data_IF_084944252220
#
_entry.id   IF_084944252220
#
_cell.length_a   1.000
_cell.length_b   1.000
_cell.length_c   1.000
_cell.angle_alpha   90.00
_cell.angle_beta   90.00
_cell.angle_gamma   90.00
#
_symmetry.space_group_name_H-M   'P 1'
#
loop_
_entity.id
_entity.type
_entity.pdbx_description
1 polymer ?
#
# COMPACT_ATOMS: atom_id res chain seq x y z
N UNK A 1 -8.67 13.99 -17.53
CA UNK A 1 -8.07 15.48 -18.17
C UNK A 1 -8.29 16.64 -16.62
N UNK A 2 -6.94 16.16 -15.68
CA UNK A 2 -7.19 17.41 -14.80
C UNK A 2 -5.85 17.35 -13.76
N UNK A 3 -4.99 15.97 -13.69
CA UNK A 3 -3.69 16.19 -13.19
C UNK A 3 -2.59 16.70 -13.88
N UNK A 4 -2.81 17.11 -14.69
CA UNK A 4 -0.97 17.37 -15.26
C UNK A 4 -0.68 19.01 -15.05
N UNK A 5 -2.22 20.00 -15.16
CA UNK A 5 -1.73 21.19 -14.73
C UNK A 5 -1.47 21.62 -13.53
N UNK A 6 -1.74 21.02 -12.73
CA UNK A 6 -1.23 21.94 -11.29
C UNK A 6 0.07 21.60 -10.94
N UNK A 7 1.18 20.77 -11.40
CA UNK A 7 2.97 21.08 -10.96
C UNK A 7 3.59 22.25 -11.74
N UNK A 8 2.89 23.06 -12.50
CA UNK A 8 3.90 24.22 -12.95
C UNK A 8 4.37 25.30 -12.80
N UNK A 9 3.24 25.86 -11.67
CA UNK A 9 2.96 27.34 -11.76
C UNK A 9 3.11 27.39 -10.34
N UNK A 10 2.75 26.40 -8.88
CA UNK A 10 2.51 26.88 -7.64
C UNK A 10 3.04 25.65 -6.38
N UNK A 11 4.08 24.64 -7.10
CA UNK A 11 3.56 23.24 -6.14
C UNK A 11 2.47 22.68 -5.93
N UNK A 12 2.31 21.38 -5.77
CA UNK A 12 1.36 20.83 -5.03
C UNK A 12 -0.20 21.68 -4.74
N UNK A 13 -0.73 21.98 -5.40
CA UNK A 13 -2.09 22.50 -4.69
C UNK A 13 -2.00 22.18 -3.71
N UNK A 14 -2.79 22.94 -2.75
CA UNK A 14 -3.04 22.68 -1.72
C UNK A 14 -4.42 21.45 -1.44
N UNK A 15 -5.45 21.20 -2.43
CA UNK A 15 -6.20 20.49 -2.32
C UNK A 15 -5.68 19.31 -2.76
N UNK A 16 -4.90 19.18 -3.61
CA UNK A 16 -4.36 17.95 -4.00
C UNK A 16 -3.44 17.28 -3.10
N UNK A 17 -2.90 18.05 -2.07
CA UNK A 17 -2.47 17.88 -0.83
C UNK A 17 -3.03 17.13 0.01
N UNK A 18 -4.30 17.36 0.36
CA UNK A 18 -5.65 17.28 0.68
C UNK A 18 -5.80 16.20 0.87
N UNK A 19 -6.27 15.48 -0.36
CA UNK A 19 -6.42 14.52 -1.04
C UNK A 19 -5.19 13.37 -0.84
N UNK A 20 -4.18 13.41 -0.53
CA UNK A 20 -3.07 12.29 -0.35
C UNK A 20 -2.90 12.49 1.12
N UNK A 21 -3.36 13.07 2.11
CA UNK A 21 -3.73 13.21 3.66
C UNK A 21 -4.54 12.26 4.22
N UNK A 22 -5.59 12.04 2.81
CA UNK A 22 -6.83 11.30 3.54
C UNK A 22 -6.24 9.79 3.21
N UNK A 23 -5.07 9.42 2.04
CA UNK A 23 -4.60 8.21 1.29
C UNK A 23 -4.03 7.50 2.55
N UNK A 24 -4.25 6.13 2.54
CA UNK A 24 -3.29 5.13 3.76
C UNK A 24 -1.91 4.84 2.82
N UNK A 25 -1.67 4.81 1.86
CA UNK A 25 0.00 4.82 0.82
C UNK A 25 -0.05 5.21 -0.34
N UNK A 26 1.17 5.96 -0.60
CA UNK A 26 1.10 7.22 -1.97
C UNK A 26 2.31 5.83 -3.20
N UNK A 27 1.60 5.80 -4.10
CA UNK A 27 2.01 5.64 -5.21
C UNK A 27 2.32 6.87 -6.16
N UNK A 28 3.89 6.71 -6.70
CA UNK A 28 4.34 7.63 -7.30
C UNK A 28 4.78 7.05 -8.35
N UNK A 29 4.14 6.87 -9.81
CA UNK A 29 4.01 6.49 -11.10
C UNK A 29 5.18 7.49 -11.60
N UNK A 30 6.59 7.17 -11.98
CA UNK A 30 7.64 7.90 -12.34
C UNK A 30 7.83 7.79 -14.34
N UNK A 31 7.98 8.40 -14.78
CA UNK A 31 8.16 7.93 -16.63
C UNK A 31 9.47 7.83 -16.66
N UNK A 32 10.81 6.43 -17.04
CA UNK A 32 11.94 6.52 -17.43
C UNK A 32 12.04 6.35 -18.56
N UNK A 33 11.42 6.39 -19.61
CA UNK A 33 11.14 6.20 -21.18
C UNK A 33 11.71 7.80 -21.90
N UNK A 34 12.32 7.62 -22.61
CA UNK A 34 12.30 8.90 -23.81
C UNK A 34 11.15 8.42 -25.21
N UNK A 35 10.43 9.86 -25.07
CA UNK A 35 9.32 9.69 -26.03
C UNK A 35 9.43 11.05 -26.35
N UNK A 36 9.68 11.58 -27.61
CA UNK A 36 9.72 13.04 -28.64
C UNK A 36 8.43 13.42 -28.37
N UNK A 37 7.27 12.78 -28.68
CA UNK A 37 5.79 13.09 -28.46
C UNK A 37 5.58 13.05 -27.67
N UNK A 38 6.01 13.05 -26.13
CA UNK A 38 5.56 12.89 -25.18
C UNK A 38 6.33 14.30 -24.02
N UNK A 39 5.88 15.75 -24.06
CA UNK A 39 6.65 16.65 -23.20
C UNK A 39 7.12 16.39 -21.72
N UNK A 40 8.30 16.20 -21.34
CA UNK A 40 8.24 16.36 -19.94
C UNK A 40 8.81 17.72 -19.26
N UNK A 41 8.40 17.65 -18.18
CA UNK A 41 8.15 18.86 -17.31
C UNK A 41 9.75 19.58 -17.43
N UNK A 42 9.94 18.83 -16.88
CA UNK A 42 11.45 19.29 -16.99
C UNK A 42 12.23 19.42 -18.41
N UNK A 43 11.96 19.06 -19.41
CA UNK A 43 12.71 19.22 -20.51
C UNK A 43 13.82 18.10 -20.97
N UNK A 44 13.71 17.37 -20.08
CA UNK A 44 14.54 16.34 -19.73
C UNK A 44 13.68 14.76 -18.93
N UNK A 45 13.45 13.16 -19.29
CA UNK A 45 13.45 12.35 -18.45
C UNK A 45 14.70 12.20 -17.29
N UNK A 46 14.41 12.04 -16.29
CA UNK A 46 15.31 12.19 -14.98
C UNK A 46 14.23 11.12 -13.84
N UNK A 47 14.10 9.87 -13.79
CA UNK A 47 13.85 9.60 -12.40
C UNK A 47 14.12 9.92 -11.03
N UNK A 48 15.09 10.19 -11.02
CA UNK A 48 15.93 10.81 -9.59
C UNK A 48 15.03 11.70 -9.63
N UNK A 49 15.75 13.12 -10.87
CA UNK A 49 14.78 14.21 -10.55
C UNK A 49 13.64 14.77 -9.91
N UNK A 50 12.83 14.03 -10.51
CA UNK A 50 11.72 13.60 -10.42
C UNK A 50 10.94 13.29 -8.94
N UNK A 51 11.37 12.47 -8.52
CA UNK A 51 11.32 11.49 -7.21
C UNK A 51 11.78 12.59 -6.04
N UNK A 52 12.73 13.56 -6.37
CA UNK A 52 13.50 14.64 -5.20
C UNK A 52 12.41 15.78 -5.55
N UNK A 53 12.03 16.54 -6.89
CA UNK A 53 11.02 17.21 -6.51
C UNK A 53 10.04 16.87 -6.06
N UNK A 54 9.39 15.71 -6.05
CA UNK A 54 7.81 15.41 -5.40
C UNK A 54 8.41 15.25 -3.30
N UNK A 55 9.48 14.43 -3.29
CA UNK A 55 9.74 14.02 -2.20
C UNK A 55 9.93 15.89 -1.41
N UNK A 56 10.44 16.43 -2.01
CA UNK A 56 10.46 17.96 -1.72
C UNK A 56 9.32 18.96 -1.45
N UNK A 57 8.67 18.62 -2.19
CA UNK A 57 7.06 19.31 -1.70
C UNK A 57 6.27 18.58 -0.57
N UNK A 58 6.41 17.60 -0.44
CA UNK A 58 5.83 16.46 0.35
C UNK A 58 6.75 17.06 1.72
N UNK A 59 7.89 17.14 1.90
CA UNK A 59 8.37 17.35 3.21
C UNK A 59 8.08 18.85 3.26
N UNK A 60 8.48 19.90 2.57
CA UNK A 60 7.92 21.11 3.06
C UNK A 60 6.55 21.57 3.44
N UNK A 61 5.83 20.82 3.09
CA UNK A 61 4.63 20.38 3.60
C UNK A 61 4.29 20.20 4.66
N UNK A 62 4.53 18.65 5.21
CA UNK A 62 5.23 18.81 6.36
C UNK A 62 5.74 19.21 7.55
N UNK A 63 6.90 20.34 7.11
CA UNK A 63 7.80 21.24 8.13
C UNK A 63 6.75 22.12 7.91
N UNK A 64 5.78 22.65 7.00
CA UNK A 64 5.21 23.64 7.43
C UNK A 64 3.79 23.57 8.61
N UNK A 65 3.38 22.19 8.91
CA UNK A 65 2.70 21.47 9.86
C UNK A 65 3.60 21.19 11.02
N UNK A 66 4.70 21.11 10.80
CA UNK A 66 5.62 20.77 12.10
C UNK A 66 5.57 22.18 12.91
N UNK A 67 6.32 23.27 12.10
CA UNK A 67 6.70 24.50 12.87
C UNK A 67 4.52 25.50 13.37
N UNK A 68 3.96 25.09 12.73
CA UNK A 68 2.77 25.51 13.87
C UNK A 68 2.37 24.65 14.92
N UNK A 69 2.72 23.42 14.96
CA UNK A 69 2.01 22.59 15.74
C UNK A 69 2.85 22.38 16.86
N UNK A 70 4.26 21.47 16.78
CA UNK A 70 5.44 21.81 17.64
C UNK A 70 5.28 22.76 18.78
N UNK A 71 5.52 23.96 18.64
CA UNK A 71 5.66 25.37 19.93
C UNK A 71 4.35 25.17 20.60
N UNK A 72 3.01 24.58 19.81
CA UNK A 72 1.68 24.65 20.68
C UNK A 72 2.00 23.06 21.93
N UNK A 73 2.71 22.20 21.39
CA UNK A 73 2.43 21.12 21.82
C UNK A 73 3.96 21.29 22.78
N UNK A 74 5.09 21.72 22.63
CA UNK A 74 5.74 22.17 23.81
C UNK A 74 5.47 22.80 24.93
N UNK A 75 4.40 23.80 24.76
CA UNK A 75 3.64 24.81 26.04
C UNK A 75 3.07 23.54 26.44
N UNK A 76 2.21 22.97 26.24
CA UNK A 76 1.52 21.82 26.72
C UNK A 76 2.31 21.00 27.67
N UNK A 77 3.46 20.52 27.07
CA UNK A 77 4.08 19.67 28.13
C UNK A 77 5.38 20.28 28.67
N UNK A 78 4.93 21.66 28.97
CA UNK A 78 5.59 22.81 30.37
C UNK A 78 4.77 22.03 31.68
N UNK A 79 3.46 22.14 31.11
CA UNK A 79 2.01 21.93 32.33
C UNK A 79 2.14 20.60 32.21
N UNK A 80 2.44 19.25 31.53
CA UNK A 80 1.93 18.07 31.53
C UNK A 80 2.96 17.06 30.94
N UNK A 81 4.06 16.52 32.04
CA UNK A 81 5.21 15.98 31.71
C UNK A 81 4.75 14.76 31.18
N UNK A 82 3.33 14.11 30.86
CA UNK A 82 3.05 13.11 30.11
C UNK A 82 3.43 13.63 28.70
N UNK A 83 3.31 14.36 28.08
CA UNK A 83 3.63 14.76 26.86
C UNK A 83 5.03 15.02 26.62
N UNK A 84 5.89 15.02 27.35
CA UNK A 84 7.61 14.78 26.86
C UNK A 84 7.65 13.93 25.60
N UNK A 85 7.30 12.89 26.09
CA UNK A 85 7.79 11.71 24.93
C UNK A 85 7.53 12.38 24.10
N UNK A 86 5.57 12.72 23.33
CA UNK A 86 5.82 12.96 22.51
C UNK A 86 6.19 14.41 21.86
N UNK A 87 6.44 15.40 22.25
CA UNK A 87 7.04 16.27 22.02
C UNK A 87 8.56 15.71 21.55
N UNK A 88 9.41 15.01 22.26
CA UNK A 88 10.82 14.13 21.92
C UNK A 88 10.49 13.65 20.33
N UNK A 89 9.37 12.76 20.27
CA UNK A 89 9.46 12.31 19.22
C UNK A 89 8.97 13.02 17.26
N UNK A 90 8.34 14.49 18.24
CA UNK A 90 7.96 15.42 17.11
C UNK A 90 9.52 16.22 16.84
N UNK A 91 10.16 16.28 17.51
CA UNK A 91 11.12 17.32 17.60
C UNK A 91 12.41 16.18 16.44
N UNK A 92 12.47 14.88 16.95
CA UNK A 92 13.45 14.00 16.03
C UNK A 92 12.84 13.94 14.23
N UNK A 93 11.33 13.62 14.31
CA UNK A 93 10.53 13.84 12.85
C UNK A 93 11.10 15.52 12.18
N UNK A 94 10.96 16.21 13.23
CA UNK A 94 11.20 17.66 12.47
C UNK A 94 12.51 17.81 11.91
N UNK A 95 13.72 17.02 12.92
CA UNK A 95 14.97 17.43 12.33
C UNK A 95 15.22 16.23 11.16
N UNK A 96 14.62 14.97 10.95
CA UNK A 96 14.37 14.50 9.76
C UNK A 96 13.43 14.81 8.51
N UNK A 97 12.59 15.63 8.57
CA UNK A 97 12.62 16.51 7.63
C UNK A 97 13.35 17.93 7.15
N UNK A 98 13.96 17.81 7.74
CA UNK A 98 14.92 19.18 7.67
C UNK A 98 16.01 18.82 6.88
N UNK A 99 16.69 17.31 6.88
CA UNK A 99 17.16 17.01 6.29
C UNK A 99 17.19 16.63 4.97
N UNK A 100 15.60 16.90 4.18
CA UNK A 100 15.16 16.65 3.46
C UNK A 100 14.69 15.03 3.14
N UNK A 101 14.50 14.81 4.48
CA UNK A 101 14.27 13.10 4.02
C UNK A 101 12.49 12.83 4.78
N UNK A 102 11.91 11.38 3.79
CA UNK A 102 11.20 11.63 4.40
C UNK A 102 10.86 10.83 5.88
N UNK A 103 9.65 10.60 6.84
CA UNK A 103 9.64 9.90 8.22
C UNK A 103 9.95 8.46 8.24
N UNK A 104 8.90 8.10 6.28
CA UNK A 104 8.95 6.58 6.20
C UNK A 104 10.33 6.47 5.79
N UNK A 105 11.35 6.90 5.21
CA UNK A 105 12.52 6.45 4.43
C UNK A 105 13.52 6.53 5.63
N UNK A 106 13.25 7.40 6.81
CA UNK A 106 14.20 7.35 8.23
C UNK A 106 13.60 5.85 9.30
N UNK A 107 12.56 5.53 8.80
CA UNK A 107 12.09 4.53 9.74
C UNK A 107 11.67 4.79 11.20
N UNK A 108 11.40 5.94 11.22
CA UNK A 108 10.81 6.37 12.61
C UNK A 108 9.34 6.05 12.71
N UNK A 109 8.90 5.88 13.71
CA UNK A 109 7.57 5.52 14.41
C UNK A 109 6.26 6.74 14.03
N UNK A 110 5.78 6.09 13.55
CA UNK A 110 4.52 7.07 12.66
C UNK A 110 3.50 7.55 14.03
N UNK A 111 3.38 6.49 14.77
CA UNK A 111 2.05 6.54 16.15
C UNK A 111 2.34 8.30 16.85
N UNK A 112 3.45 8.73 17.24
CA UNK A 112 3.60 9.27 17.80
C UNK A 112 3.13 10.41 17.36
N UNK A 113 2.82 10.76 15.71
CA UNK A 113 2.89 11.72 15.07
C UNK A 113 1.21 11.76 14.24
N UNK A 114 0.91 10.95 14.69
CA UNK A 114 -0.47 10.06 13.86
C UNK A 114 -1.77 11.70 13.81
N UNK A 115 -1.57 12.27 14.88
CA UNK A 115 -2.57 13.81 14.58
C UNK A 115 -2.25 15.04 14.26
N UNK A 116 -0.95 14.69 13.48
CA UNK A 116 -0.65 15.49 12.52
C UNK A 116 -0.96 15.01 11.51
N UNK A 117 -1.38 14.50 10.60
CA UNK A 117 -1.82 13.70 9.47
C UNK A 117 -0.51 14.38 8.40
N UNK A 118 0.59 13.60 8.56
CA UNK A 118 1.85 14.41 7.80
C UNK A 118 1.87 13.23 6.37
N UNK A 119 2.25 13.78 5.24
CA UNK A 119 2.32 12.88 4.23
C UNK A 119 3.50 12.41 4.47
N UNK A 120 4.87 12.49 4.48
CA UNK A 120 5.77 12.05 4.73
C UNK A 120 5.89 10.82 5.43
N UNK A 121 4.72 10.39 6.50
CA UNK A 121 5.39 9.11 7.28
C UNK A 121 4.22 7.79 6.54
N UNK A 122 3.54 7.83 5.82
CA UNK A 122 3.11 7.30 4.82
C UNK A 122 3.79 6.68 3.90
N UNK A 123 3.74 5.13 4.12
CA UNK A 123 4.63 4.21 2.91
C UNK A 123 4.31 4.55 1.84
N UNK A 124 5.58 4.61 1.09
CA UNK A 124 5.80 4.66 -0.58
C UNK A 124 5.92 3.65 -1.11
N UNK A 125 4.96 3.52 -2.34
CA UNK A 125 5.04 2.22 -3.51
C UNK A 125 5.89 3.30 -4.74
N UNK A 126 6.89 3.11 -5.39
CA UNK A 126 7.57 3.58 -6.25
C UNK A 126 7.62 2.71 -8.04
N UNK A 127 6.58 3.60 -8.74
CA UNK A 127 6.10 2.92 -10.27
C UNK A 127 6.59 2.99 -10.95
N UNK A 128 7.92 2.56 -11.57
CA UNK A 128 9.03 2.74 -13.11
C UNK A 128 8.02 2.65 -14.33
N UNK A 129 7.70 3.78 -14.82
CA UNK A 129 7.42 2.92 -16.54
C UNK A 129 8.31 3.37 -17.11
N UNK A 130 8.63 2.27 -17.58
CA UNK A 130 9.99 1.92 -18.55
C UNK A 130 9.65 0.86 -19.92
N UNK A 131 10.00 1.43 -20.76
CA UNK A 131 10.34 1.04 -21.81
C UNK A 131 11.07 -0.66 -21.73
N UNK A 132 11.21 -1.92 -22.78
CA UNK A 132 11.40 -3.01 -22.68
C UNK A 132 13.11 -3.34 -22.56
N UNK A 133 13.61 -2.09 -23.08
CA UNK A 133 15.47 -2.31 -22.68
C UNK A 133 15.66 -1.82 -21.31
N UNK A 134 14.68 -0.91 -20.48
CA UNK A 134 14.89 -0.46 -19.17
C UNK A 134 14.34 -1.26 -18.51
N UNK A 135 13.38 -1.82 -18.91
CA UNK A 135 13.12 -3.43 -18.03
C UNK A 135 14.09 -4.69 -18.08
N UNK A 136 14.95 -4.83 -19.17
CA UNK A 136 16.03 -6.09 -19.25
C UNK A 136 17.26 -5.23 -18.69
N UNK A 137 17.29 -4.08 -18.25
CA UNK A 137 18.68 -2.86 -17.96
C UNK A 137 18.64 -3.37 -16.08
N UNK A 138 19.63 -4.74 -15.30
CA UNK A 138 19.25 -4.81 -14.49
C UNK A 138 20.25 -3.78 -13.14
N UNK A 139 20.99 -3.26 -14.07
CA UNK A 139 22.12 -2.20 -13.00
C UNK A 139 20.98 -0.76 -13.18
N UNK A 140 20.04 -0.35 -14.08
CA UNK A 140 19.40 0.26 -14.09
C UNK A 140 18.68 0.30 -12.67
N UNK A 141 17.60 -1.15 -12.67
CA UNK A 141 16.27 -1.13 -11.69
C UNK A 141 17.65 -1.42 -10.62
N UNK A 142 18.55 -2.07 -10.31
CA UNK A 142 19.07 -1.89 -8.89
C UNK A 142 19.41 -0.40 -8.48
N UNK A 143 19.57 0.41 -9.20
CA UNK A 143 20.26 2.13 -8.88
C UNK A 143 18.76 2.76 -8.78
N UNK A 144 17.99 2.11 -9.07
CA UNK A 144 16.38 2.89 -8.60
C UNK A 144 15.93 1.79 -7.44
N UNK A 145 15.43 0.65 -7.38
CA UNK A 145 15.49 0.40 -5.73
C UNK A 145 16.53 0.81 -5.15
N UNK A 146 17.90 0.62 -5.04
CA UNK A 146 18.19 1.66 -3.82
C UNK A 146 18.28 3.08 -4.02
N UNK A 147 18.42 3.61 -5.00
CA UNK A 147 17.61 5.21 -4.96
C UNK A 147 15.96 5.44 -3.74
N UNK A 148 14.67 4.38 -3.69
CA UNK A 148 13.52 4.45 -3.32
C UNK A 148 13.66 4.09 -1.60
N UNK A 149 14.72 2.83 -1.60
CA UNK A 149 14.62 2.22 -0.57
C UNK A 149 14.16 3.45 0.99
N UNK A 150 14.26 2.65 1.62
CA UNK A 150 13.27 1.35 1.89
C UNK A 150 11.55 1.31 0.91
N UNK A 151 11.43 1.95 0.19
CA UNK A 151 9.90 1.58 -0.33
C UNK A 151 10.39 0.54 -1.41
N UNK A 152 9.02 0.14 -1.75
CA UNK A 152 9.24 -0.85 -2.85
C UNK A 152 8.92 -0.02 -4.09
N UNK A 153 9.50 -0.68 -5.14
CA UNK A 153 9.86 -0.36 -6.42
C UNK A 153 9.01 -1.61 -7.63
N UNK A 154 8.56 -1.08 -8.09
CA UNK A 154 7.73 -1.86 -9.15
C UNK A 154 7.90 -1.39 -10.68
N UNK A 155 8.66 -1.76 -11.85
CA UNK A 155 9.06 -1.74 -13.07
C UNK A 155 8.09 -2.56 -14.02
N UNK A 156 7.08 -1.63 -15.08
CA UNK A 156 6.41 -2.22 -15.91
C UNK A 156 6.45 -1.29 -17.20
N UNK A 157 5.78 -1.21 -18.09
CA UNK A 157 5.52 -0.83 -19.06
C UNK A 157 4.10 -0.61 -18.95
N UNK A 158 3.97 0.63 -19.06
CA UNK A 158 2.34 0.73 -18.83
C UNK A 158 1.66 0.43 -20.18
N UNK A 159 2.44 0.56 -21.65
CA UNK A 159 1.69 0.37 -23.43
C UNK A 159 1.22 -1.34 -22.87
N UNK A 160 2.37 -2.05 -22.79
CA UNK A 160 2.39 -3.72 -22.76
C UNK A 160 1.55 -3.66 -21.68
N UNK A 161 1.19 -3.31 -20.41
CA UNK A 161 -0.48 -3.11 -19.41
C UNK A 161 -1.30 -2.97 -20.01
N UNK A 162 -1.28 -1.97 -20.64
CA UNK A 162 -2.68 -1.80 -21.36
C UNK A 162 -3.05 -2.71 -22.38
N UNK A 163 -1.60 -3.57 -23.44
CA UNK A 163 -2.48 -4.25 -23.98
C UNK A 163 -2.82 -5.92 -23.89
N UNK A 164 -2.38 -6.12 -22.80
CA UNK A 164 -2.66 -7.32 -21.82
C UNK A 164 -4.14 -7.07 -21.39
N UNK A 165 -4.51 -5.67 -20.76
CA UNK A 165 -5.50 -5.86 -20.43
C UNK A 165 -6.91 -5.71 -21.37
N UNK A 166 -6.67 -6.07 -22.90
CA UNK A 166 -8.21 -6.26 -23.28
C UNK A 166 -7.64 -7.23 -24.50
N UNK A 167 -6.53 -8.54 -23.58
CA UNK A 167 -6.89 -9.59 -24.60
C UNK A 167 -7.48 -10.06 -23.38
N UNK A 168 -8.41 -11.46 -24.35
CA UNK A 168 -8.72 -12.78 -23.49
C UNK A 168 -7.30 -13.53 -22.42
N UNK A 169 -7.70 -13.85 -21.03
CA UNK A 169 -7.09 -14.46 -20.33
C UNK A 169 -5.80 -15.35 -20.83
N UNK A 170 -6.45 -16.56 -21.88
CA UNK A 170 -4.89 -17.65 -22.24
C UNK A 170 -4.42 -16.91 -23.38
N UNK A 171 -4.86 -15.83 -24.21
CA UNK A 171 -4.16 -15.14 -24.93
C UNK A 171 -2.75 -14.04 -24.32
N UNK A 172 -3.59 -13.60 -23.28
CA UNK A 172 -2.44 -12.44 -22.34
C UNK A 172 -1.35 -14.02 -21.63
N UNK A 173 -1.72 -15.01 -21.17
CA UNK A 173 -0.81 -15.49 -20.55
C UNK A 173 0.74 -15.64 -21.59
N UNK A 174 0.09 -16.64 -22.90
CA UNK A 174 0.91 -16.76 -24.07
C UNK A 174 1.84 -15.64 -24.46
N UNK A 175 1.11 -14.47 -24.22
CA UNK A 175 2.14 -13.03 -24.48
C UNK A 175 3.04 -12.77 -23.16
N UNK A 176 2.80 -12.72 -21.95
CA UNK A 176 3.60 -12.97 -20.85
C UNK A 176 4.64 -13.53 -20.95
N UNK A 177 4.24 -15.10 -21.30
CA UNK A 177 5.22 -15.92 -21.49
C UNK A 177 6.79 -15.63 -22.62
N UNK A 178 5.91 -15.05 -23.86
CA UNK A 178 6.89 -14.72 -24.93
C UNK A 178 8.10 -13.28 -24.34
N UNK A 179 7.45 -12.71 -23.43
CA UNK A 179 7.99 -11.32 -23.54
C UNK A 179 8.56 -11.72 -22.20
N UNK A 180 8.42 -13.13 -21.27
CA UNK A 180 9.52 -13.30 -20.48
C UNK A 180 9.02 -12.46 -18.99
N UNK A 181 7.97 -12.49 -18.44
CA UNK A 181 7.62 -11.85 -17.60
C UNK A 181 6.75 -12.59 -16.74
N UNK A 182 7.18 -13.07 -15.99
CA UNK A 182 6.50 -13.93 -14.77
C UNK A 182 4.70 -13.72 -14.22
N UNK A 183 4.44 -12.05 -13.88
CA UNK A 183 3.65 -11.89 -13.60
C UNK A 183 3.47 -10.47 -14.21
N UNK A 184 1.84 -10.25 -14.64
CA UNK A 184 1.37 -8.65 -14.72
C UNK A 184 2.01 -7.61 -13.60
N UNK A 185 2.59 -6.29 -14.26
CA UNK A 185 2.58 -5.25 -13.31
C UNK A 185 1.90 -4.63 -12.51
N UNK A 186 0.19 -4.91 -13.29
CA UNK A 186 -0.76 -4.40 -12.54
C UNK A 186 -0.85 -5.30 -10.95
N UNK A 187 -0.91 -6.63 -11.45
CA UNK A 187 -0.84 -8.04 -10.46
C UNK A 187 0.17 -7.19 -8.96
N UNK A 188 1.29 -7.59 -9.86
CA UNK A 188 2.42 -7.15 -9.28
C UNK A 188 2.14 -5.71 -7.75
N UNK A 189 1.40 -4.73 -8.58
CA UNK A 189 1.09 -3.51 -7.87
C UNK A 189 -0.03 -3.79 -6.67
N UNK A 190 -0.87 -4.43 -7.73
CA UNK A 190 -1.95 -4.73 -6.18
C UNK A 190 -1.37 -5.33 -4.87
N UNK A 191 -0.56 -6.62 -5.28
CA UNK A 191 0.29 -7.35 -4.10
C UNK A 191 0.73 -6.50 -3.21
N UNK A 192 1.70 -5.90 -3.97
CA UNK A 192 3.22 -4.75 -3.50
C UNK A 192 1.78 -3.97 -2.27
N UNK A 193 0.95 -3.32 -3.18
CA UNK A 193 0.22 -2.47 -1.87
C UNK A 193 -0.74 -3.23 -1.04
N UNK A 194 -1.38 -4.04 -0.90
CA UNK A 194 -1.68 -4.81 -0.01
C UNK A 194 -0.90 -5.53 0.77
N UNK A 195 0.28 -5.67 0.81
CA UNK A 195 1.68 -6.38 1.47
C UNK A 195 2.22 -4.60 2.41
N UNK A 196 2.40 -3.60 2.07
CA UNK A 196 2.78 -2.24 2.02
C UNK A 196 1.59 -1.71 3.76
N UNK A 197 0.35 -2.14 2.66
CA UNK A 197 -0.82 -1.28 4.04
C UNK A 197 -0.90 -2.72 5.16
N UNK A 198 0.14 -3.88 5.09
CA UNK A 198 -0.07 -4.85 5.94
C UNK A 198 -1.81 -5.58 5.79
N UNK A 199 -2.12 -5.36 4.85
CA UNK A 199 -3.68 -6.55 4.43
C UNK A 199 -3.71 -7.69 3.42
N UNK A 200 -4.44 -8.05 3.98
CA UNK A 200 -4.76 -9.68 3.88
C UNK A 200 -6.33 -9.96 3.27
N UNK A 201 -6.36 -11.20 2.80
CA UNK A 201 -7.58 -11.43 2.37
C UNK A 201 -8.30 -12.67 3.12
N UNK A 202 -9.22 -12.66 3.39
CA UNK A 202 -10.29 -14.00 3.63
C UNK A 202 -11.16 -14.24 2.68
N UNK A 203 -11.81 -15.63 2.74
CA UNK A 203 -12.82 -15.65 1.65
C UNK A 203 -13.96 -16.20 2.57
N UNK A 204 -15.29 -15.77 2.34
CA UNK A 204 -16.42 -16.78 2.42
C UNK A 204 -17.34 -17.65 0.93
N UNK A 205 -17.70 -18.66 1.44
CA UNK A 205 -18.39 -19.37 0.08
C UNK A 205 -19.60 -19.65 0.82
N UNK A 206 -20.65 -19.97 0.27
CA UNK A 206 -22.46 -20.09 0.14
C UNK A 206 -22.78 -20.01 -1.20
N UNK A 207 -23.85 -20.80 -1.15
CA UNK A 207 -24.74 -21.22 -1.86
C UNK A 207 -25.12 -20.34 -2.79
N UNK A 208 -25.28 -18.92 -2.28
CA UNK A 208 -25.31 -17.77 -2.99
C UNK A 208 -24.49 -16.70 -3.67
N UNK A 209 -23.72 -17.23 -2.96
CA UNK A 209 -22.39 -15.57 -3.09
C UNK A 209 -21.18 -16.38 -2.75
N UNK A 210 -20.17 -15.79 -2.94
CA UNK A 210 -19.00 -16.52 -2.72
C UNK A 210 -18.32 -14.84 -2.97
N UNK A 211 -17.53 -14.62 -1.63
CA UNK A 211 -16.86 -13.18 -1.59
C UNK A 211 -15.33 -13.12 -0.99
N UNK A 212 -14.93 -12.17 -1.47
CA UNK A 212 -13.94 -11.93 -0.54
C UNK A 212 -13.77 -10.51 -0.06
N UNK A 213 -13.18 -10.71 1.05
CA UNK A 213 -13.01 -9.89 2.54
C UNK A 213 -11.93 -9.24 3.06
N UNK A 214 -11.27 -7.71 2.66
CA UNK A 214 -10.17 -7.87 3.08
C UNK A 214 -10.25 -7.00 4.57
N UNK A 215 -8.92 -7.46 5.63
CA UNK A 215 -9.03 -7.42 6.89
C UNK A 215 -7.58 -7.17 6.68
N UNK A 216 -7.00 -6.46 8.50
CA UNK A 216 -5.29 -6.35 8.58
C UNK A 216 -4.60 -7.94 8.61
N UNK A 217 -3.56 -8.07 8.40
CA UNK A 217 -2.14 -8.91 9.00
C UNK A 217 -2.25 -8.74 11.05
N UNK A 218 -3.04 -9.90 11.33
CA UNK A 218 -2.78 -9.72 12.78
C UNK A 218 -4.15 -9.69 13.29
N UNK A 219 -5.01 -9.88 12.36
CA UNK A 219 -6.74 -9.25 13.04
C UNK A 219 -7.42 -10.88 13.09
N UNK A 220 -8.06 -10.86 14.19
CA UNK A 220 -9.02 -12.24 14.82
C UNK A 220 -9.90 -12.70 14.30
N UNK A 221 -10.33 -14.00 14.14
CA UNK A 221 -11.55 -14.09 13.76
C UNK A 221 -12.51 -13.30 14.31
N UNK A 222 -12.80 -12.98 15.35
CA UNK A 222 -13.82 -12.09 15.50
C UNK A 222 -13.76 -10.50 14.91
N UNK A 223 -12.51 -9.84 14.14
CA UNK A 223 -12.69 -8.89 13.93
C UNK A 223 -12.49 -9.10 12.78
N UNK A 224 -12.34 -9.97 12.25
CA UNK A 224 -12.57 -10.37 10.44
C UNK A 224 -14.08 -10.76 10.54
N UNK A 225 -14.61 -11.10 11.26
CA UNK A 225 -16.23 -11.34 11.66
C UNK A 225 -17.11 -10.02 11.52
N UNK A 226 -16.37 -9.10 11.92
CA UNK A 226 -16.67 -7.67 12.17
C UNK A 226 -16.64 -6.76 10.81
N UNK A 227 -15.91 -7.10 9.72
CA UNK A 227 -15.55 -6.57 8.60
C UNK A 227 -16.79 -7.50 7.75
N UNK A 228 -17.66 -8.25 8.17
CA UNK A 228 -18.81 -8.53 7.25
C UNK A 228 -19.76 -7.79 7.81
N UNK A 229 -20.13 -7.93 9.47
CA UNK A 229 -21.02 -7.31 10.14
C UNK A 229 -20.78 -7.23 11.63
N UNK A 230 -21.19 -5.63 12.13
CA UNK A 230 -20.73 -5.66 13.96
C UNK A 230 -21.55 -6.85 14.69
N UNK A 231 -22.72 -7.03 14.13
CA UNK A 231 -23.30 -8.12 15.35
C UNK A 231 -22.79 -9.83 15.09
N UNK A 232 -21.92 -10.22 13.92
CA UNK A 232 -21.02 -11.32 13.54
C UNK A 232 -19.68 -10.79 14.35
N UNK A 233 -19.50 -9.71 14.96
CA UNK A 233 -18.47 -9.48 15.96
C UNK A 233 -18.60 -10.05 17.47
N UNK A 234 -19.87 -8.96 17.77
CA UNK A 234 -20.23 -9.22 19.05
C UNK A 234 -20.58 -10.62 19.65
N UNK A 235 -21.78 -11.06 18.55
CA UNK A 235 -22.27 -12.24 18.81
C UNK A 235 -21.32 -13.69 18.53
N UNK A 236 -19.95 -13.30 18.11
CA UNK A 236 -19.15 -14.37 17.63
C UNK A 236 -18.54 -15.50 18.56
N UNK A 237 -19.16 -17.06 17.79
CA UNK A 237 -18.69 -18.44 18.79
C UNK A 237 -17.44 -18.91 18.31
N UNK A 238 -18.15 -19.47 17.27
CA UNK A 238 -16.25 -20.05 16.42
C UNK A 238 -16.20 -19.67 14.94
N UNK A 239 -15.01 -19.89 14.27
CA UNK A 239 -14.72 -20.18 13.08
C UNK A 239 -14.94 -21.34 12.22
N UNK A 240 -15.41 -21.88 11.63
CA UNK A 240 -15.28 -22.57 10.65
C UNK A 240 -14.24 -22.55 9.03
N UNK A 241 -13.04 -23.18 9.11
CA UNK A 241 -12.01 -22.65 8.54
C UNK A 241 -11.49 -23.71 7.61
N UNK A 242 -10.86 -23.42 6.36
CA UNK A 242 -10.99 -24.15 5.73
C UNK A 242 -9.51 -23.09 4.54
N UNK A 243 -8.23 -23.78 4.17
CA UNK A 243 -7.51 -23.03 3.42
C UNK A 243 -8.38 -23.02 2.34
N UNK A 244 -8.00 -21.81 1.48
CA UNK A 244 -8.12 -21.89 -0.49
C UNK A 244 -7.78 -22.82 -1.36
N UNK A 245 -6.38 -23.27 -0.65
CA UNK A 245 -5.32 -23.92 -1.21
C UNK A 245 -6.21 -25.59 -1.27
N UNK A 246 -6.82 -26.00 0.26
CA UNK A 246 -7.01 -26.93 0.67
C UNK A 246 -8.52 -27.20 0.12
N UNK A 247 -9.45 -26.29 -0.24
CA UNK A 247 -10.42 -26.37 -0.53
C UNK A 247 -10.69 -26.71 -1.95
N UNK A 248 -9.93 -26.16 -3.00
CA UNK A 248 -9.64 -26.54 -4.01
C UNK A 248 -9.41 -27.79 -4.50
N UNK A 249 -7.78 -28.03 -3.50
CA UNK A 249 -7.72 -29.76 -3.71
C UNK A 249 -8.05 -30.92 -3.97
N UNK A 250 -9.13 -30.62 -2.16
CA UNK A 250 -10.10 -31.72 -2.02
C UNK A 250 -11.69 -31.58 -2.95
N UNK A 251 -11.93 -30.50 -3.45
CA UNK A 251 -12.64 -30.02 -4.69
C UNK A 251 -13.85 -29.58 -3.98
N UNK A 252 -13.82 -29.40 -2.79
CA UNK A 252 -15.66 -28.75 -1.63
C UNK A 252 -15.28 -28.87 -0.14
N UNK A 253 -15.91 -28.49 0.30
CA UNK A 253 -15.65 -28.20 2.18
C UNK A 253 -15.87 -29.24 2.56
N UNK A 254 -17.35 -30.72 2.05
CA UNK A 254 -17.08 -31.80 2.77
C UNK A 254 -16.32 -32.68 2.43
N UNK A 255 -15.24 -32.78 1.46
CA UNK A 255 -14.50 -33.58 0.79
C UNK A 255 -13.49 -33.21 1.92
N UNK A 256 -12.80 -31.75 2.03
CA UNK A 256 -11.69 -31.30 3.44
C UNK A 256 -12.38 -31.55 4.21
N UNK A 257 -13.69 -31.50 4.75
CA UNK A 257 -13.65 -31.64 5.75
C UNK A 257 -13.15 -33.62 6.19
N UNK A 258 -13.40 -34.76 5.48
CA UNK A 258 -13.31 -35.61 5.53
C UNK A 258 -12.21 -35.90 5.41
N UNK A 259 -11.02 -35.16 4.82
CA UNK A 259 -9.74 -35.07 4.58
C UNK A 259 -8.89 -34.58 6.50
N UNK A 260 -9.40 -34.04 7.03
CA UNK A 260 -9.75 -33.77 8.24
C UNK A 260 -8.89 -32.47 7.87
N UNK A 261 -9.04 -31.75 7.26
CA UNK A 261 -8.69 -30.11 7.22
C UNK A 261 -9.19 -28.70 7.39
N UNK A 262 -10.44 -29.14 7.46
CA UNK A 262 -11.51 -27.94 8.28
C UNK A 262 -11.98 -28.28 9.66
N UNK A 263 -11.09 -26.81 10.01
CA UNK A 263 -10.47 -26.64 11.27
C UNK A 263 -11.74 -25.63 12.10
N UNK A 264 -11.91 -26.05 13.59
CA UNK A 264 -12.69 -25.02 13.89
C UNK A 264 -12.03 -24.24 15.30
N UNK A 265 -12.44 -22.67 15.14
CA UNK A 265 -11.35 -21.85 15.52
C UNK A 265 -12.36 -21.15 16.44
N UNK A 266 -11.52 -20.31 17.40
CA UNK A 266 -11.67 -19.61 18.41
C UNK A 266 -11.42 -18.35 18.64
N UNK A 267 -11.92 -17.38 19.16
CA UNK A 267 -11.64 -15.92 19.42
C UNK A 267 -10.20 -15.30 19.22
N UNK A 268 -9.30 -16.43 19.55
CA UNK A 268 -7.75 -15.98 19.53
C UNK A 268 -7.46 -16.20 18.61
N UNK A 269 -8.19 -16.86 17.08
CA UNK A 269 -7.17 -17.24 16.13
C UNK A 269 -6.82 -15.73 15.24
N UNK A 270 -5.79 -16.08 15.02
CA UNK A 270 -5.50 -14.93 13.72
C UNK A 270 -5.92 -15.43 12.44
N UNK A 271 -5.87 -14.39 11.86
CA UNK A 271 -6.97 -15.11 10.38
C UNK A 271 -5.47 -15.04 9.48
N UNK A 272 -5.68 -15.89 8.43
CA UNK A 272 -4.39 -16.23 7.20
C UNK A 272 -5.04 -15.87 5.90
N UNK A 273 -4.05 -15.58 5.17
CA UNK A 273 -4.45 -15.30 4.15
C UNK A 273 -4.92 -16.28 3.48
N UNK A 274 -6.24 -15.54 2.29
CA UNK A 274 -6.58 -16.99 1.86
C UNK A 274 -7.10 -17.80 2.55
N UNK A 275 -7.92 -17.50 3.92
CA UNK A 275 -8.90 -18.53 5.06
C UNK A 275 -10.23 -18.41 4.15
N UNK A 276 -11.04 -19.66 4.09
CA UNK A 276 -12.38 -19.83 3.62
C UNK A 276 -13.47 -20.02 5.06
N UNK A 277 -14.28 -19.04 5.08
CA UNK A 277 -14.43 -19.43 6.76
C UNK A 277 -16.05 -18.96 6.63
N UNK A 278 -16.68 -19.73 7.64
CA UNK A 278 -17.87 -19.66 7.90
C UNK A 278 -18.18 -19.02 9.14
N UNK A 279 -18.43 -18.13 9.93
CA UNK A 279 -18.65 -17.60 11.25
C UNK A 279 -19.73 -18.10 11.82
N UNK A 280 -19.82 -18.47 12.83
CA UNK A 280 -21.22 -19.19 13.97
C UNK A 280 -21.33 -17.86 14.67
N UNK A 281 -22.40 -17.54 14.77
CA UNK A 281 -22.46 -16.20 15.78
C UNK A 281 -24.25 -16.50 16.19
N UNK A 282 -24.05 -15.60 17.69
CA UNK A 282 -25.76 -15.56 17.98
C UNK A 282 -25.74 -14.05 18.59
N UNK A 283 -26.86 -13.81 17.71
CA UNK A 283 -27.48 -12.28 18.11
C UNK A 283 -28.57 -12.20 19.18
#
# INVERSE_FOLDING_TARGET
>A
MGSEMCIRDRGMGNEFLSNIREADAICQVTRCFADDDVTHVNGHVDPSDDIETITTELVLADLQTMEKQLPKLQKEAAIKKESRPKVEAWEQAKAVLEEGKTIFSAGLDPEPLHDLFLLTTKPFIYVFNCDQDQLADADFQAKMEKLVAPAEAIFLDAEFEAELAEMEPEDAAEFLADAGIEEPGLDKLARVGFDTLGLQTFLTAGEKESRAWTIHKGDTAPEAAGVIHTDFQKGFIKAQVVSFGDLVEFGGEKEAQAAGKLRLEGKEYVMQDGDVVEFRFNV
#
